data_IF_935180968981
#
_entry.id   IF_935180968981
#
_cell.length_a   1.000
_cell.length_b   1.000
_cell.length_c   1.000
_cell.angle_alpha   90.00
_cell.angle_beta   90.00
_cell.angle_gamma   90.00
#
_symmetry.space_group_name_H-M   'P 1'
#
loop_
_entity.id
_entity.type
_entity.pdbx_description
1 polymer ?
#
# COMPACT_ATOMS: atom_id res chain seq x y z
N UNK A 1 -7.33 -18.31 -10.19
CA UNK A 1 -6.46 -17.34 -10.48
C UNK A 1 -4.83 -17.11 -10.82
N UNK A 2 -4.43 -18.09 -10.47
CA UNK A 2 -2.86 -18.28 -11.12
C UNK A 2 -2.91 -18.40 -12.94
N UNK A 3 -3.63 -19.11 -12.78
CA UNK A 3 -3.58 -19.18 -15.15
C UNK A 3 -3.88 -17.85 -15.87
N UNK A 4 -4.61 -16.94 -15.25
CA UNK A 4 -5.06 -15.61 -16.00
C UNK A 4 -4.13 -14.56 -15.59
N UNK A 5 -3.09 -14.87 -14.51
CA UNK A 5 -2.28 -14.56 -14.06
C UNK A 5 -0.99 -14.12 -15.04
N UNK A 6 -0.50 -15.87 -15.19
CA UNK A 6 0.29 -16.10 -16.44
C UNK A 6 -0.16 -15.75 -18.05
N UNK A 7 -1.30 -15.88 -18.21
CA UNK A 7 -1.69 -15.19 -19.54
C UNK A 7 -1.31 -13.61 -19.64
N UNK A 8 -1.79 -12.78 -18.75
CA UNK A 8 -1.65 -11.31 -18.61
C UNK A 8 -0.21 -10.76 -18.27
N UNK A 9 0.73 -11.87 -17.85
CA UNK A 9 2.19 -11.66 -17.96
C UNK A 9 3.06 -11.86 -19.35
N UNK A 10 2.27 -13.16 -19.99
CA UNK A 10 3.22 -13.23 -21.14
C UNK A 10 2.20 -11.75 -22.04
N UNK A 11 1.07 -11.19 -22.26
CA UNK A 11 0.82 -10.19 -22.51
C UNK A 11 1.87 -8.66 -22.40
N UNK A 12 2.07 -8.48 -21.03
CA UNK A 12 2.57 -7.87 -20.92
C UNK A 12 4.20 -7.71 -21.07
N UNK A 13 4.96 -8.73 -21.57
CA UNK A 13 5.96 -9.12 -21.75
C UNK A 13 5.84 -8.83 -23.39
N UNK A 14 4.77 -8.82 -24.11
CA UNK A 14 4.41 -8.85 -25.60
C UNK A 14 5.08 -7.83 -26.04
N UNK A 15 5.89 -8.47 -27.24
CA UNK A 15 7.15 -7.05 -28.33
C UNK A 15 6.04 -5.73 -29.10
N UNK A 16 4.35 -5.86 -29.03
CA UNK A 16 3.41 -5.14 -29.28
C UNK A 16 2.70 -3.98 -28.13
N UNK A 17 3.36 -2.59 -28.50
CA UNK A 17 2.85 -1.86 -27.31
C UNK A 17 1.16 -1.85 -27.04
N UNK A 18 0.13 -1.99 -28.55
CA UNK A 18 -0.78 -2.10 -28.50
C UNK A 18 -1.43 -3.21 -27.37
N UNK A 19 -0.73 -4.92 -27.27
CA UNK A 19 -1.43 -5.68 -26.78
C UNK A 19 -0.88 -5.25 -25.20
N UNK A 20 0.15 -4.88 -24.85
CA UNK A 20 0.54 -4.28 -23.54
C UNK A 20 -0.25 -3.37 -22.85
N UNK A 21 -0.97 -2.23 -23.99
CA UNK A 21 -1.56 -0.77 -23.52
C UNK A 21 -3.13 -1.56 -23.47
N UNK A 22 -3.49 -2.72 -24.04
CA UNK A 22 -4.90 -3.36 -23.65
C UNK A 22 -4.87 -3.76 -22.30
N UNK A 23 -4.45 -4.71 -22.41
CA UNK A 23 -3.63 -5.79 -21.26
C UNK A 23 -3.46 -4.70 -19.59
N UNK A 24 -2.79 -3.55 -19.91
CA UNK A 24 -2.49 -2.64 -18.76
C UNK A 24 -3.97 -2.31 -18.65
N UNK A 25 -4.58 -1.48 -19.48
CA UNK A 25 -6.28 -1.21 -19.34
C UNK A 25 -7.60 -2.15 -18.72
N UNK A 26 -6.79 -3.29 -18.57
CA UNK A 26 -7.51 -3.92 -17.52
C UNK A 26 -7.65 -4.10 -16.24
N UNK A 27 -8.12 -4.06 -15.45
CA UNK A 27 -8.24 -3.75 -13.82
C UNK A 27 -7.17 -5.10 -13.35
N UNK A 28 -7.43 -6.04 -13.75
CA UNK A 28 -6.93 -7.43 -13.51
C UNK A 28 -4.80 -7.39 -13.78
N UNK A 29 -4.47 -6.37 -14.74
CA UNK A 29 -3.47 -6.43 -14.82
C UNK A 29 -2.49 -5.41 -13.66
N UNK A 30 -3.38 -4.50 -13.07
CA UNK A 30 -3.48 -3.65 -11.87
C UNK A 30 -2.52 -4.67 -10.69
N UNK A 31 -3.17 -5.77 -10.70
CA UNK A 31 -2.91 -6.94 -9.37
C UNK A 31 -1.75 -7.58 -9.54
N UNK A 32 -1.44 -7.69 -11.12
CA UNK A 32 0.00 -8.56 -11.40
C UNK A 32 1.04 -8.12 -11.48
N UNK A 33 1.47 -6.54 -11.60
CA UNK A 33 2.55 -5.86 -11.45
C UNK A 33 3.34 -6.11 -10.50
N UNK A 34 3.19 -6.40 -9.24
CA UNK A 34 3.98 -6.24 -8.32
C UNK A 34 5.02 -7.61 -8.03
N UNK A 35 4.35 -8.58 -9.14
CA UNK A 35 5.45 -9.70 -9.14
C UNK A 35 6.52 -9.83 -10.09
N UNK A 36 6.18 -8.48 -10.95
CA UNK A 36 6.95 -8.04 -12.00
C UNK A 36 8.78 -6.77 -11.69
N UNK A 37 8.07 -6.14 -10.18
CA UNK A 37 9.31 -5.19 -9.68
C UNK A 37 9.82 -5.87 -9.10
N UNK A 38 9.85 -7.39 -8.89
CA UNK A 38 10.91 -7.95 -7.48
C UNK A 38 11.82 -8.19 -8.91
N UNK A 39 11.80 -8.50 -9.71
CA UNK A 39 12.59 -9.26 -11.12
C UNK A 39 12.98 -8.47 -11.92
N UNK A 40 13.66 -7.27 -11.45
CA UNK A 40 15.11 -6.67 -12.31
C UNK A 40 14.35 -6.38 -13.72
N UNK A 41 13.43 -6.36 -14.28
CA UNK A 41 13.07 -6.37 -15.52
C UNK A 41 12.02 -5.22 -16.00
N UNK A 42 12.61 -3.85 -15.82
CA UNK A 42 12.78 -3.47 -17.21
C UNK A 42 11.05 -2.86 -17.69
N UNK A 43 9.88 -2.25 -16.97
CA UNK A 43 9.04 -1.50 -18.12
C UNK A 43 8.36 -0.32 -17.20
N UNK A 44 9.05 0.07 -16.14
CA UNK A 44 8.16 0.73 -15.08
C UNK A 44 9.01 2.17 -14.78
N UNK A 45 10.04 2.63 -15.69
CA UNK A 45 10.81 3.67 -15.37
C UNK A 45 10.78 4.98 -16.04
N UNK A 46 9.35 5.09 -16.84
CA UNK A 46 9.39 5.87 -17.79
C UNK A 46 8.23 5.62 -18.51
N UNK A 47 7.17 7.09 -18.07
CA UNK A 47 6.00 7.20 -18.94
C UNK A 47 4.47 6.38 -18.79
N UNK A 48 4.52 5.86 -17.39
CA UNK A 48 2.86 5.87 -17.03
C UNK A 48 1.87 6.54 -17.80
N UNK A 49 1.68 7.76 -17.35
CA UNK A 49 0.94 9.24 -17.60
C UNK A 49 0.88 9.03 -19.27
N UNK A 50 1.55 8.49 -20.04
CA UNK A 50 1.23 8.31 -21.58
C UNK A 50 0.57 7.02 -22.08
N UNK A 51 0.54 5.95 -21.44
CA UNK A 51 0.09 5.00 -21.78
C UNK A 51 -1.34 4.89 -21.58
N UNK A 52 -1.73 5.24 -19.80
CA UNK A 52 -2.95 5.25 -19.32
C UNK A 52 -3.13 6.59 -18.83
N UNK A 53 -3.79 7.92 -18.97
CA UNK A 53 -4.05 8.77 -18.35
C UNK A 53 -4.80 8.51 -16.92
N UNK A 54 -6.16 7.72 -17.06
CA UNK A 54 -7.12 7.61 -16.19
C UNK A 54 -6.56 6.28 -15.32
N UNK A 55 -5.20 5.68 -15.10
CA UNK A 55 -4.74 5.00 -14.21
C UNK A 55 -5.13 4.85 -12.82
N UNK A 56 -5.02 6.40 -11.96
CA UNK A 56 -5.33 6.16 -11.02
C UNK A 56 -6.60 6.26 -10.47
N UNK A 57 -7.62 6.04 -11.13
CA UNK A 57 -9.02 6.38 -11.11
C UNK A 57 -9.47 4.95 -11.08
N UNK A 58 -8.88 3.93 -12.00
CA UNK A 58 -9.24 2.76 -12.11
C UNK A 58 -8.61 1.59 -11.29
N UNK A 59 -7.56 2.07 -10.60
CA UNK A 59 -6.70 1.56 -9.54
C UNK A 59 -7.36 1.59 -8.13
N UNK A 60 -7.92 2.99 -7.98
CA UNK A 60 -8.91 3.28 -6.73
C UNK A 60 -10.43 2.29 -6.49
N UNK A 61 -11.08 2.23 -8.14
CA UNK A 61 -11.76 1.89 -8.24
C UNK A 61 -12.07 0.51 -7.91
N UNK A 62 -10.63 -0.35 -8.36
CA UNK A 62 -10.39 -1.68 -8.19
C UNK A 62 -10.02 -1.95 -6.75
N UNK A 63 -9.53 -1.04 -5.87
CA UNK A 63 -9.70 -1.08 -4.26
C UNK A 63 -10.37 -0.88 -3.89
N UNK A 64 -11.19 -0.31 -3.99
CA UNK A 64 -12.15 -0.21 -3.21
C UNK A 64 -13.57 -1.09 -3.97
N UNK A 65 -13.62 -2.06 -4.61
CA UNK A 65 -14.22 -3.25 -5.31
C UNK A 65 -13.44 -4.36 -4.80
N UNK A 66 -12.41 -4.67 -4.62
CA UNK A 66 -11.89 -5.81 -4.37
C UNK A 66 -12.01 -6.33 -3.15
N UNK A 67 -11.84 -7.81 -2.38
CA UNK A 67 -11.95 -8.09 -1.57
C UNK A 67 -10.87 -9.33 -0.94
N UNK A 68 -9.94 -10.06 -1.55
CA UNK A 68 -8.75 -10.29 -1.73
C UNK A 68 -7.43 -9.84 -0.95
N UNK A 69 -6.88 -10.15 0.02
CA UNK A 69 -6.23 -9.07 0.75
C UNK A 69 -4.87 -8.78 -0.50
N UNK A 70 -4.59 -9.40 -0.86
CA UNK A 70 -3.29 -9.23 -1.58
C UNK A 70 -3.72 -8.39 -2.98
N UNK A 71 -4.70 -8.89 -3.75
CA UNK A 71 -5.25 -8.03 -4.57
C UNK A 71 -5.03 -6.73 -4.40
N UNK A 72 -5.94 -6.45 -2.63
CA UNK A 72 -5.65 -4.81 -2.07
C UNK A 72 -4.43 -4.40 -1.59
N UNK A 73 -3.55 -5.06 -1.34
CA UNK A 73 -1.93 -5.14 -1.36
C UNK A 73 -1.56 -4.25 -2.74
N UNK A 74 -1.57 -5.46 -3.51
CA UNK A 74 -1.09 -4.92 -5.16
C UNK A 74 -1.63 -3.72 -5.68
N UNK A 75 -3.29 -3.26 -5.39
CA UNK A 75 -3.67 -1.82 -5.69
C UNK A 75 -3.12 -1.22 -4.83
N UNK A 76 -3.28 -1.16 -3.55
CA UNK A 76 -2.69 0.06 -2.93
C UNK A 76 -1.55 0.12 -3.11
N UNK A 77 -0.78 -0.54 -3.45
CA UNK A 77 1.09 -0.21 -3.74
C UNK A 77 1.08 0.59 -4.51
N UNK A 78 0.62 0.19 -5.74
CA UNK A 78 0.28 0.20 -7.19
C UNK A 78 -0.35 1.92 -7.31
N UNK A 79 -1.39 2.18 -6.64
CA UNK A 79 -1.49 3.61 -6.12
C UNK A 79 -0.75 4.59 -5.89
N UNK A 80 -0.26 4.33 -4.47
CA UNK A 80 0.82 4.74 -3.80
C UNK A 80 2.58 5.57 -4.60
N UNK A 81 2.53 4.69 -6.23
CA UNK A 81 3.62 5.09 -7.04
C UNK A 81 3.00 5.85 -7.91
N UNK A 82 1.76 5.81 -7.77
CA UNK A 82 1.49 6.41 -9.52
C UNK A 82 0.76 8.20 -9.07
N UNK A 83 -0.27 7.92 -7.73
CA UNK A 83 -0.46 8.80 -7.31
C UNK A 83 -0.47 8.96 -5.39
N UNK A 84 0.30 9.26 -4.58
CA UNK A 84 0.44 9.27 -3.66
C UNK A 84 -0.92 10.22 -2.97
N UNK A 85 -1.40 11.09 -3.31
CA UNK A 85 -2.32 12.15 -2.58
C UNK A 85 -3.50 11.24 -2.77
N UNK A 86 -4.14 10.48 -4.04
CA UNK A 86 -5.36 9.47 -3.86
C UNK A 86 -5.28 8.57 -3.23
N UNK A 87 -4.04 7.78 -2.80
CA UNK A 87 -3.70 6.84 -1.70
C UNK A 87 -3.78 7.08 -0.74
N UNK A 88 -3.73 8.52 -0.20
CA UNK A 88 -3.98 9.37 1.36
C UNK A 88 -5.29 9.78 1.48
N UNK A 89 -5.81 9.70 0.43
CA UNK A 89 -7.38 9.89 0.62
C UNK A 89 -8.48 8.72 0.80
N UNK A 90 -7.66 7.49 0.34
CA UNK A 90 -8.34 5.88 0.69
C UNK A 90 -7.59 5.76 2.02
N UNK A 91 -7.00 5.84 2.39
CA UNK A 91 -6.58 5.54 3.57
C UNK A 91 -7.14 6.60 4.92
N UNK A 92 -7.38 7.55 4.32
CA UNK A 92 -8.32 8.38 5.28
C UNK A 92 -9.50 7.85 5.51
N UNK A 93 -10.13 7.42 4.19
CA UNK A 93 -11.84 6.57 4.75
C UNK A 93 -11.37 5.26 5.41
N UNK A 94 -10.76 4.33 5.13
CA UNK A 94 -10.64 3.31 5.90
C UNK A 94 -9.69 3.18 6.86
N UNK A 95 -9.31 4.59 7.39
CA UNK A 95 -8.33 4.34 8.51
C UNK A 95 -8.81 3.46 9.98
N UNK A 96 -9.89 3.30 10.42
CA UNK A 96 -10.35 3.21 11.26
C UNK A 96 -10.57 1.15 11.38
N UNK A 97 -10.57 0.84 9.83
CA UNK A 97 -10.78 -0.25 9.34
C UNK A 97 -9.27 -1.23 9.05
N UNK A 98 -8.07 -0.40 9.46
CA UNK A 98 -6.86 -1.19 9.14
C UNK A 98 -6.39 -2.29 10.07
N UNK A 99 -6.73 -2.45 11.01
CA UNK A 99 -6.48 -3.31 12.16
C UNK A 99 -7.42 -4.86 11.66
N UNK A 100 -8.04 -4.68 10.56
CA UNK A 100 -8.66 -5.73 9.95
C UNK A 100 -8.00 -6.49 8.96
N UNK A 101 -6.99 -5.15 8.39
CA UNK A 101 -6.43 -5.83 7.15
C UNK A 101 -5.16 -6.69 7.39
N UNK A 102 -5.13 -7.57 6.21
CA UNK A 102 -3.95 -8.88 6.18
C UNK A 102 -2.20 -7.86 6.96
N UNK A 103 -1.74 -8.32 7.35
CA UNK A 103 -0.30 -8.06 7.88
C UNK A 103 0.63 -6.81 7.31
N UNK A 104 0.75 -7.70 6.11
CA UNK A 104 1.56 -7.02 4.66
C UNK A 104 0.90 -5.58 4.57
N UNK A 105 -0.25 -5.58 4.40
CA UNK A 105 -1.12 -4.16 3.80
C UNK A 105 -0.42 -3.29 5.34
N UNK A 106 -1.03 -3.73 6.75
CA UNK A 106 -0.70 -3.19 7.74
C UNK A 106 0.58 -2.43 7.41
N UNK A 107 1.47 -3.33 7.30
CA UNK A 107 2.85 -2.92 7.73
C UNK A 107 2.90 -2.00 6.16
N UNK A 108 3.03 -1.40 4.90
CA UNK A 108 3.01 -0.62 3.74
C UNK A 108 1.71 0.57 4.46
N UNK A 109 1.30 0.56 5.25
CA UNK A 109 0.51 1.85 5.43
C UNK A 109 1.34 2.05 7.07
N UNK A 110 1.77 1.20 7.63
CA UNK A 110 2.71 2.12 8.93
C UNK A 110 3.61 2.67 8.18
N UNK A 111 4.28 2.34 7.36
CA UNK A 111 5.89 3.38 6.42
C UNK A 111 5.49 4.13 5.44
N UNK A 112 4.36 4.41 5.30
CA UNK A 112 3.75 5.45 4.58
C UNK A 112 3.43 6.69 5.10
N UNK A 113 2.23 6.00 6.91
CA UNK A 113 2.39 7.09 7.68
C UNK A 113 3.63 7.60 8.31
N UNK A 114 4.41 7.36 8.17
CA UNK A 114 5.73 7.40 8.77
C UNK A 114 6.47 8.44 7.77
N UNK A 115 6.40 8.34 6.21
CA UNK A 115 6.48 9.07 5.54
C UNK A 115 6.03 10.52 5.66
N UNK A 116 4.70 10.07 5.64
CA UNK A 116 3.77 11.42 5.18
C UNK A 116 3.86 12.05 6.26
N UNK A 117 3.78 11.75 7.45
CA UNK A 117 3.59 12.47 8.80
C UNK A 117 5.28 13.25 9.21
N UNK A 118 6.22 12.46 8.62
CA UNK A 118 7.76 13.38 8.48
C UNK A 118 7.82 14.49 7.21
N UNK A 119 6.84 14.24 6.34
CA UNK A 119 6.74 15.39 5.03
C UNK A 119 6.29 16.43 5.40
N UNK A 120 4.52 15.91 6.25
CA UNK A 120 3.65 17.22 6.81
C UNK A 120 3.17 16.93 8.11
N UNK A 121 3.63 17.23 9.21
CA UNK A 121 3.51 17.08 10.53
C UNK A 121 1.94 17.68 10.91
N UNK A 122 1.12 18.23 10.32
CA UNK A 122 -0.09 18.77 10.31
C UNK A 122 -1.22 17.54 10.49
N UNK A 123 -0.58 16.12 9.88
CA UNK A 123 -1.76 15.22 9.39
C UNK A 123 -1.63 14.30 10.40
N UNK A 124 -0.57 14.39 11.65
CA UNK A 124 0.43 13.11 12.22
C UNK A 124 -1.11 13.58 13.47
N UNK A 125 -1.56 14.03 13.64
CA UNK A 125 -2.72 13.35 15.01
C UNK A 125 -3.97 12.90 14.57
N UNK A 126 -3.99 12.64 13.11
CA UNK A 126 -4.95 11.97 12.24
C UNK A 126 -4.66 10.20 12.66
N UNK A 127 -3.09 10.03 12.26
CA UNK A 127 -2.58 8.84 11.95
C UNK A 127 -2.53 8.20 13.66
N UNK A 128 -1.45 9.05 14.55
CA UNK A 128 -1.22 8.62 15.80
C UNK A 128 -2.69 7.90 16.41
N UNK A 129 -4.26 7.51 16.15
CA UNK A 129 -4.69 6.40 16.58
C UNK A 129 -4.76 5.09 16.56
N UNK A 130 -4.47 5.41 14.98
CA UNK A 130 -4.42 4.17 13.97
C UNK A 130 -2.99 3.51 14.09
N UNK A 131 -2.07 4.20 14.65
CA UNK A 131 -0.54 3.52 14.92
C UNK A 131 -0.68 3.20 16.29
N UNK A 132 -1.50 3.62 17.36
CA UNK A 132 -1.81 3.25 18.45
C UNK A 132 -2.55 2.01 18.43
N UNK A 133 -3.94 1.68 17.32
CA UNK A 133 -4.57 0.82 17.55
C UNK A 133 -3.38 -0.74 16.73
N UNK A 134 -2.31 -0.11 15.89
CA UNK A 134 -2.16 -1.52 15.26
C UNK A 134 -0.60 -2.15 16.46
N UNK A 135 -0.55 -1.59 17.49
CA UNK A 135 0.21 -2.18 18.84
C UNK A 135 -0.33 -3.69 19.28
N UNK A 136 -2.10 -3.54 18.66
CA UNK A 136 -2.25 -4.81 19.34
C UNK A 136 -2.92 -5.65 17.98
N UNK A 137 -2.09 -5.27 17.28
CA UNK A 137 -2.16 -6.08 15.99
C UNK A 137 -1.86 -7.83 16.30
N UNK A 138 -2.36 -8.59 15.75
CA UNK A 138 -1.83 -10.30 16.18
C UNK A 138 -0.56 -10.30 15.22
N UNK A 139 0.25 -9.24 14.72
CA UNK A 139 1.72 -9.92 13.85
C UNK A 139 2.82 -9.24 14.73
N UNK A 140 3.92 -10.01 14.95
CA UNK A 140 4.58 -8.95 15.91
C UNK A 140 5.23 -8.46 14.79
N UNK A 141 5.41 -8.34 13.61
CA UNK A 141 6.29 -7.72 12.64
C UNK A 141 5.51 -6.35 12.47
N UNK A 142 3.99 -6.06 12.65
CA UNK A 142 3.69 -5.17 12.68
C UNK A 142 3.10 -3.89 14.13
N UNK A 143 3.57 -5.01 15.21
CA UNK A 143 3.82 -4.20 15.89
C UNK A 143 5.26 -3.97 16.42
N UNK A 144 5.97 -4.30 15.84
CA UNK A 144 7.36 -3.83 15.89
C UNK A 144 7.10 -2.20 15.12
N UNK A 145 6.83 -2.50 13.72
CA UNK A 145 7.04 -1.53 12.81
C UNK A 145 6.26 -0.40 13.73
N UNK A 146 5.43 -0.77 14.30
CA UNK A 146 3.83 0.17 14.45
C UNK A 146 4.56 0.99 16.11
N UNK A 147 5.52 0.32 16.48
CA UNK A 147 5.96 0.79 17.79
C UNK A 147 6.94 1.76 17.57
N UNK A 148 7.86 1.40 16.69
CA UNK A 148 8.83 2.45 16.17
C UNK A 148 8.60 3.59 15.02
N UNK A 149 7.45 3.79 14.45
CA UNK A 149 6.95 4.51 13.95
C UNK A 149 5.72 5.70 15.41
N UNK A 150 5.27 5.29 16.68
CA UNK A 150 4.84 5.88 17.51
C UNK A 150 5.62 6.36 18.01
N UNK A 151 7.11 5.95 18.51
CA UNK A 151 7.72 6.27 19.44
C UNK A 151 8.49 8.00 18.49
N UNK A 152 8.68 7.93 17.15
CA UNK A 152 9.12 8.92 16.39
C UNK A 152 7.64 9.85 16.30
N UNK A 153 6.64 9.69 15.89
CA UNK A 153 5.13 10.60 15.80
C UNK A 153 4.90 11.24 17.29
N UNK A 154 5.42 10.64 18.20
CA UNK A 154 4.70 11.06 19.57
C UNK A 154 5.76 11.30 21.07
N UNK A 155 6.19 12.54 21.83
CA UNK A 155 6.75 12.45 22.77
C UNK A 155 6.42 12.09 23.75
N UNK A 156 4.70 11.65 23.89
CA UNK A 156 4.02 11.88 24.85
C UNK A 156 4.36 10.34 26.18
N UNK A 157 4.46 10.45 26.98
CA UNK A 157 4.65 9.43 28.18
C UNK A 157 3.75 8.32 27.99
N UNK A 158 2.71 8.51 27.33
CA UNK A 158 1.71 7.22 27.48
C UNK A 158 2.30 6.39 25.95
N UNK A 159 2.41 7.22 25.29
CA UNK A 159 2.59 6.67 23.67
C UNK A 159 4.27 6.08 23.86
N UNK A 160 5.28 6.71 24.20
CA UNK A 160 6.75 5.69 24.39
C UNK A 160 6.35 4.46 25.88
N UNK A 161 5.54 5.02 26.66
CA UNK A 161 5.49 3.58 27.31
C UNK A 161 4.51 2.49 26.94
N UNK A 162 3.50 2.53 26.22
CA UNK A 162 2.94 1.53 25.10
C UNK A 162 4.11 0.95 24.07
N UNK A 163 4.82 1.73 23.47
CA UNK A 163 5.74 1.48 22.61
C UNK A 163 6.74 0.56 23.21
N UNK A 164 7.38 0.78 24.57
CA UNK A 164 8.23 -0.20 24.75
C UNK A 164 7.72 -1.31 25.60
N UNK A 165 6.36 -0.95 26.19
CA UNK A 165 5.79 -2.56 26.02
C UNK A 165 5.33 -3.28 25.45
N UNK A 166 5.31 -2.98 23.90
CA UNK A 166 5.53 -3.94 22.86
C UNK A 166 6.14 -4.21 22.59
N UNK A 167 7.27 -3.62 22.77
CA UNK A 167 8.93 -4.23 22.27
C UNK A 167 9.41 -5.06 23.27
N UNK A 168 8.81 -5.32 24.63
CA UNK A 168 9.13 -6.32 25.68
C UNK A 168 8.26 -7.27 25.81
N UNK A 169 6.92 -7.93 24.69
CA UNK A 169 6.31 -8.63 24.54
C UNK A 169 6.58 -9.55 23.00
N UNK A 170 7.64 -8.70 22.32
CA UNK A 170 8.00 -9.61 21.30
C UNK A 170 8.82 -10.26 21.41
#
# INVERSE_FOLDING_TARGET
MILVCDAYRKDLQHPNEFIRGSTLSSPTAVLIFPDSLTNGHLCCEGNFEFLIPDAPELISNVLNSEQDASCKRNAFMMLLHVDQNRALDYLSEVIDQVTSFGDILQLIIVELIYKVCHANPTERARFIRCVYNLLQSSSAAVRYEAAGTLVTLSSAPTAIRAAASAYIEL
#
